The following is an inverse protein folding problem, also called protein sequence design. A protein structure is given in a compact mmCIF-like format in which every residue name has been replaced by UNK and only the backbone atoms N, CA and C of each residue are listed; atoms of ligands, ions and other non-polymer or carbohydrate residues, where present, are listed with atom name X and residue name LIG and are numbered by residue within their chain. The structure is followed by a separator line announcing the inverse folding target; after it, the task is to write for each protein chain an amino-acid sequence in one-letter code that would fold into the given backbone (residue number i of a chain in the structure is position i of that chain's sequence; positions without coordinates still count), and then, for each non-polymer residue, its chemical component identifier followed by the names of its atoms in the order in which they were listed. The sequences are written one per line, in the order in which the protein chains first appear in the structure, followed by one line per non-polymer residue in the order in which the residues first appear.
data_IF_956457194831
#
_entry.id   IF_956457194831
#
_cell.length_a   1.000
_cell.length_b   1.000
_cell.length_c   1.000
_cell.angle_alpha   90.00
_cell.angle_beta   90.00
_cell.angle_gamma   90.00
#
_symmetry.space_group_name_H-M   'P 1'
#
loop_
_entity.id
_entity.type
_entity.pdbx_description
1 polymer ?
#
# COMPACT_ATOMS: atom_id res chain seq x y z
N UNK A 1 -43.39 -23.75 -13.76
CA UNK A 1 -43.09 -22.77 -13.25
C UNK A 1 -41.90 -21.71 -13.96
N UNK A 2 -42.37 -20.51 -13.88
CA UNK A 2 -41.59 -19.40 -14.56
C UNK A 2 -40.59 -19.21 -13.41
N UNK A 3 -39.20 -19.54 -13.76
CA UNK A 3 -38.08 -18.47 -12.88
C UNK A 3 -38.03 -17.27 -12.98
N UNK A 4 -38.38 -16.88 -12.12
CA UNK A 4 -38.59 -15.24 -11.98
C UNK A 4 -36.88 -14.90 -12.33
N UNK A 5 -36.32 -14.22 -13.45
CA UNK A 5 -35.31 -14.07 -13.49
C UNK A 5 -35.05 -12.92 -12.66
N UNK A 6 -34.01 -13.26 -11.86
CA UNK A 6 -33.37 -12.83 -11.01
C UNK A 6 -32.90 -11.17 -11.43
N UNK A 7 -33.23 -10.16 -11.58
CA UNK A 7 -33.19 -8.59 -11.92
C UNK A 7 -32.05 -8.28 -11.07
N UNK A 8 -30.94 -7.99 -11.20
CA UNK A 8 -30.30 -6.72 -10.39
C UNK A 8 -30.26 -5.77 -11.38
N UNK A 9 -29.94 -4.07 -10.31
CA UNK A 9 -29.66 -3.16 -11.29
C UNK A 9 -28.48 -3.24 -11.85
N UNK A 10 -28.66 -2.08 -12.92
CA UNK A 10 -27.49 -1.90 -13.77
C UNK A 10 -25.90 -1.31 -13.32
N UNK A 11 -25.93 -0.87 -11.79
CA UNK A 11 -25.01 -0.15 -11.14
C UNK A 11 -24.83 -1.56 -10.41
N UNK A 12 -25.35 -2.13 -9.75
CA UNK A 12 -24.85 -3.41 -8.86
C UNK A 12 -24.24 -4.21 -9.86
N UNK A 13 -24.43 -4.53 -11.15
CA UNK A 13 -23.74 -5.18 -12.21
C UNK A 13 -22.69 -5.05 -12.32
N UNK A 14 -22.44 -3.29 -12.61
CA UNK A 14 -21.41 -2.97 -12.69
C UNK A 14 -20.22 -3.17 -12.14
N UNK A 15 -20.86 -2.88 -10.46
CA UNK A 15 -19.45 -2.92 -9.31
C UNK A 15 -19.30 -4.43 -9.32
N UNK A 16 -20.17 -5.57 -9.83
CA UNK A 16 -19.80 -6.92 -9.38
C UNK A 16 -19.51 -7.26 -10.73
N UNK A 17 -19.40 -7.12 -11.92
CA UNK A 17 -18.28 -7.02 -12.85
C UNK A 17 -17.06 -6.23 -13.10
N UNK A 18 -16.94 -5.31 -12.78
CA UNK A 18 -15.94 -4.29 -12.94
C UNK A 18 -15.42 -3.49 -11.89
N UNK A 19 -14.88 -4.45 -10.85
CA UNK A 19 -14.20 -3.74 -9.81
C UNK A 19 -12.87 -3.06 -9.77
N UNK A 20 -13.09 -1.84 -9.54
CA UNK A 20 -11.81 -0.98 -9.43
C UNK A 20 -11.22 -1.49 -7.62
N UNK A 21 -11.47 -1.52 -6.69
CA UNK A 21 -10.79 -1.45 -5.24
C UNK A 21 -10.38 -3.24 -5.23
N UNK A 22 -10.69 -3.95 -6.24
CA UNK A 22 -10.37 -5.14 -5.74
C UNK A 22 -9.12 -5.88 -5.67
N UNK A 23 -8.25 -6.47 -5.05
CA UNK A 23 -6.70 -6.26 -4.01
C UNK A 23 -6.92 -6.12 -2.79
N UNK A 24 -5.60 -5.95 -2.26
CA UNK A 24 -5.01 -6.37 -1.17
C UNK A 24 -3.85 -4.87 -0.77
N UNK A 25 -3.82 -4.52 0.55
CA UNK A 25 -2.69 -3.56 0.85
C UNK A 25 -1.81 -4.68 1.82
N UNK A 26 -0.45 -3.80 1.89
CA UNK A 26 0.21 -5.13 2.72
C UNK A 26 1.01 -3.84 3.94
N UNK A 27 1.45 -4.51 4.85
CA UNK A 27 1.81 -3.48 5.75
C UNK A 27 3.23 -2.73 5.35
N UNK A 28 3.75 -3.43 4.33
CA UNK A 28 5.26 -2.41 3.56
C UNK A 28 3.84 -1.01 2.94
N UNK A 29 3.04 -1.24 2.61
CA UNK A 29 2.40 -0.20 1.80
C UNK A 29 1.72 0.65 3.08
N UNK A 30 1.47 0.38 3.79
CA UNK A 30 0.82 1.22 5.10
C UNK A 30 1.81 1.92 5.80
N UNK A 31 3.21 1.11 6.13
CA UNK A 31 4.49 1.98 6.45
C UNK A 31 5.01 2.72 5.49
N UNK A 32 5.32 2.57 4.48
CA UNK A 32 6.01 3.59 3.08
C UNK A 32 4.87 4.79 3.37
N UNK A 33 3.38 5.09 3.48
CA UNK A 33 2.67 5.85 3.37
C UNK A 33 2.06 6.75 5.44
N UNK A 34 3.15 6.17 6.06
CA UNK A 34 2.75 6.56 7.23
C UNK A 34 1.24 6.32 7.56
N UNK A 35 0.58 5.25 7.19
CA UNK A 35 -1.12 5.09 7.76
C UNK A 35 -0.98 3.87 7.88
N UNK A 36 -1.99 3.33 8.85
CA UNK A 36 -3.08 2.64 9.74
C UNK A 36 -3.54 1.67 8.50
N UNK A 37 -2.99 -0.19 8.30
CA UNK A 37 -3.90 -1.09 7.56
C UNK A 37 -4.63 -1.85 8.97
N UNK A 38 -5.58 -1.43 8.44
CA UNK A 38 -6.93 -1.87 9.10
C UNK A 38 -7.64 -3.05 7.97
N UNK A 39 -6.99 -4.84 8.68
CA UNK A 39 -8.16 -5.56 7.91
C UNK A 39 -9.28 -5.86 8.78
N UNK A 40 -10.57 -6.36 7.46
CA UNK A 40 -11.81 -7.09 8.03
C UNK A 40 -11.82 -8.67 7.48
N UNK A 41 -11.74 -9.40 7.95
CA UNK A 41 -13.12 -10.84 7.41
C UNK A 41 -13.95 -11.23 8.10
N UNK A 42 -15.25 -11.14 7.47
CA UNK A 42 -15.89 -11.92 7.64
C UNK A 42 -16.89 -13.10 6.34
N UNK A 43 -17.13 -13.89 6.97
CA UNK A 43 -17.19 -15.13 5.56
C UNK A 43 -16.41 -15.12 4.57
N UNK A 44 -17.26 -14.78 3.57
CA UNK A 44 -16.47 -14.83 2.21
C UNK A 44 -15.51 -13.48 1.84
N UNK A 45 -16.09 -12.49 2.71
CA UNK A 45 -15.38 -10.81 2.18
C UNK A 45 -14.15 -10.41 3.12
N UNK A 46 -13.20 -10.17 2.85
CA UNK A 46 -12.10 -9.10 3.25
C UNK A 46 -11.85 -8.22 2.72
N UNK A 47 -12.03 -6.90 3.82
CA UNK A 47 -11.68 -5.92 3.47
C UNK A 47 -9.93 -5.53 3.68
N UNK A 48 -9.55 -4.46 3.63
CA UNK A 48 -8.33 -4.09 3.85
C UNK A 48 -8.12 -2.27 3.26
N UNK A 49 -8.07 -1.85 4.69
CA UNK A 49 -7.93 -0.15 4.55
C UNK A 49 -6.74 0.38 5.12
N UNK A 50 -6.51 1.48 4.34
CA UNK A 50 -5.41 2.48 4.48
C UNK A 50 -6.12 3.55 5.42
N UNK A 51 -5.74 3.90 6.42
CA UNK A 51 -6.15 4.73 7.43
C UNK A 51 -5.19 5.65 7.74
N UNK A 52 -5.11 7.07 7.66
CA UNK A 52 -4.40 8.52 8.09
C UNK A 52 -4.41 8.12 9.51
N UNK A 53 -3.05 7.86 10.11
CA UNK A 53 -3.30 7.61 11.81
C UNK A 53 -3.48 8.74 12.34
N UNK A 54 -3.31 10.08 12.04
CA UNK A 54 -3.69 11.74 12.44
C UNK A 54 -5.54 11.69 12.61
N UNK A 55 -5.81 11.87 11.25
CA UNK A 55 -6.89 12.49 10.98
C UNK A 55 -7.98 11.44 11.13
N UNK A 56 -7.79 9.87 11.51
CA UNK A 56 -8.36 8.52 11.35
C UNK A 56 -9.56 8.74 10.20
N UNK A 57 -8.72 9.04 9.25
CA UNK A 57 -9.61 9.20 7.90
C UNK A 57 -9.87 7.61 6.42
N UNK A 58 -9.99 6.89 6.05
CA UNK A 58 -10.00 5.87 5.00
C UNK A 58 -9.26 7.06 4.20
N UNK A 59 -8.20 6.50 3.77
CA UNK A 59 -7.40 7.10 2.14
C UNK A 59 -8.03 6.29 1.25
N UNK A 60 -7.86 4.93 1.54
CA UNK A 60 -7.92 3.90 0.44
C UNK A 60 -8.80 2.91 1.10
N UNK A 61 -9.45 2.20 0.04
CA UNK A 61 -10.05 0.50 0.39
C UNK A 61 -9.94 -0.07 -0.50
N UNK A 62 -9.65 -1.59 -0.84
CA UNK A 62 -9.29 -2.48 -0.98
C UNK A 62 -9.90 -3.59 -0.33
N UNK A 63 -10.55 -4.92 -1.03
CA UNK A 63 -11.20 -5.91 -1.04
C UNK A 63 -11.07 -7.34 -1.61
N UNK A 64 -11.04 -8.05 -0.93
CA UNK A 64 -11.20 -9.97 -1.66
C UNK A 64 -12.57 -10.26 -1.62
N UNK A 65 -13.10 -10.87 -2.44
CA UNK A 65 -14.51 -11.37 -1.89
C UNK A 65 -14.72 -12.96 -2.87
N UNK A 66 -15.21 -13.88 -2.13
CA UNK A 66 -14.98 -15.33 -2.65
C UNK A 66 -16.39 -16.12 -3.09
N UNK A 67 -17.20 -14.99 -2.20
CA UNK A 67 -18.56 -15.59 -2.08
C UNK A 67 -19.69 -15.30 -3.26
N UNK A 68 -18.87 -15.05 -4.93
CA UNK A 68 -19.50 -14.50 -6.23
C UNK A 68 -19.77 -13.44 -6.18
N UNK A 69 -21.07 -13.21 -7.11
CA UNK A 69 -20.91 -11.67 -7.61
C UNK A 69 -21.62 -11.00 -6.42
N UNK A 70 -22.76 -11.47 -5.40
CA UNK A 70 -23.45 -10.46 -4.65
C UNK A 70 -22.26 -9.92 -3.99
N UNK A 71 -21.32 -10.67 -3.20
CA UNK A 71 -20.35 -10.29 -2.07
C UNK A 71 -19.18 -8.95 -3.05
N UNK A 72 -18.75 -9.52 -4.02
CA UNK A 72 -18.15 -8.55 -4.85
C UNK A 72 -18.63 -7.39 -5.36
N UNK A 73 -20.05 -7.02 -5.46
CA UNK A 73 -21.00 -6.04 -5.65
C UNK A 73 -21.10 -5.05 -4.28
N UNK A 74 -20.97 -5.64 -3.17
CA UNK A 74 -21.19 -5.24 -1.89
C UNK A 74 -19.97 -4.79 -1.60
N UNK A 75 -19.11 -5.44 -1.82
CA UNK A 75 -17.52 -4.65 -1.08
C UNK A 75 -16.91 -3.50 -2.28
N UNK A 76 -17.13 -3.50 -3.62
CA UNK A 76 -16.67 -2.89 -4.65
C UNK A 76 -17.76 -1.65 -3.77
N UNK A 77 -18.86 -1.11 -3.61
CA UNK A 77 -19.67 -0.50 -3.43
C UNK A 77 -19.47 0.10 -1.91
N UNK A 78 -18.80 -0.63 -0.99
CA UNK A 78 -18.35 -0.18 0.55
C UNK A 78 -17.20 0.46 -0.13
N UNK A 79 -16.13 -0.13 -0.63
CA UNK A 79 -15.03 0.41 -0.84
C UNK A 79 -15.03 1.87 -1.47
N UNK A 80 -15.87 2.36 -2.22
CA UNK A 80 -16.13 2.92 -2.80
C UNK A 80 -16.26 4.40 -2.34
N UNK A 81 -17.31 3.93 -1.08
CA UNK A 81 -18.96 5.11 -0.17
C UNK A 81 -17.53 5.20 1.36
N UNK A 82 -16.23 4.51 1.57
CA UNK A 82 -15.84 4.95 2.93
C UNK A 82 -14.63 5.63 2.61
N UNK A 83 -14.22 6.10 1.27
CA UNK A 83 -13.03 6.81 0.72
C UNK A 83 -13.39 8.12 1.31
N UNK A 84 -12.19 8.89 2.53
CA UNK A 84 -13.01 10.20 2.65
C UNK A 84 -13.52 10.43 3.97
N UNK A 85 -14.10 8.71 4.51
CA UNK A 85 -14.46 9.30 5.38
C UNK A 85 -13.52 8.93 7.03
N UNK A 86 -14.24 9.24 7.84
CA UNK A 86 -13.56 9.54 9.56
C UNK A 86 -13.86 7.47 9.55
N UNK A 87 -13.29 6.73 10.56
CA UNK A 87 -13.43 5.44 10.80
C UNK A 87 -14.92 5.51 11.68
N UNK A 88 -15.15 6.63 12.07
CA UNK A 88 -16.20 6.58 13.28
C UNK A 88 -17.82 6.90 12.00
N UNK A 89 -17.33 7.84 10.98
CA UNK A 89 -18.84 7.73 9.88
C UNK A 89 -18.69 6.69 9.01
N UNK A 90 -17.42 5.72 8.39
CA UNK A 90 -16.99 4.34 8.35
C UNK A 90 -18.15 3.44 8.73
N UNK A 91 -17.56 3.47 9.48
CA UNK A 91 -18.23 2.37 10.76
C UNK A 91 -19.94 2.49 10.87
N UNK A 92 -20.65 3.55 10.81
CA UNK A 92 -21.83 3.55 11.25
C UNK A 92 -22.78 3.45 9.43
N UNK A 93 -21.85 3.20 8.40
CA UNK A 93 -22.61 2.70 7.68
C UNK A 93 -24.09 1.37 7.53
N UNK A 94 -24.92 1.17 7.07
CA UNK A 94 -25.64 0.01 7.42
C UNK A 94 -25.28 -0.58 5.69
N UNK A 95 -25.54 -2.13 6.04
CA UNK A 95 -26.31 -2.77 4.55
C UNK A 95 -26.93 -1.80 3.53
N UNK A 96 -28.20 -1.61 4.25
CA UNK A 96 -28.98 -0.71 3.58
C UNK A 96 -28.68 0.67 2.85
N UNK A 97 -27.58 0.90 3.77
CA UNK A 97 -26.74 2.48 2.54
C UNK A 97 -25.91 2.15 1.43
N UNK A 98 -25.42 0.74 1.67
CA UNK A 98 -24.85 -0.03 0.52
C UNK A 98 -25.93 -0.69 -0.56
N UNK A 99 -26.63 -0.94 -0.45
CA UNK A 99 -28.12 -1.74 -1.32
C UNK A 99 -28.56 0.04 -1.65
N UNK A 100 -28.89 0.77 -0.76
CA UNK A 100 -29.42 2.31 -1.27
C UNK A 100 -28.50 2.66 -2.84
N UNK A 101 -27.53 2.70 -2.55
CA UNK A 101 -26.27 3.63 -3.19
C UNK A 101 -26.05 2.50 -4.54
N UNK A 102 -26.65 1.20 -4.42
CA UNK A 102 -26.28 0.47 -5.86
C UNK A 102 -27.70 0.27 -6.23
N UNK A 103 -29.14 0.95 -6.34
CA UNK A 103 -30.31 1.14 -6.66
C UNK A 103 -29.68 2.20 -7.70
N UNK A 104 -30.80 1.87 -8.87
CA UNK A 104 -30.65 2.70 -10.62
C UNK A 104 -31.97 3.42 -9.96
N UNK A 105 -32.73 3.20 -9.34
CA UNK A 105 -34.34 3.59 -9.04
C UNK A 105 -34.18 3.40 -7.70
N UNK A 106 -34.76 5.07 -6.80
CA UNK A 106 -34.78 4.77 -5.29
C UNK A 106 -35.77 3.67 -4.75
N UNK A 107 -36.82 3.36 -5.62
CA UNK A 107 -38.00 2.26 -5.38
C UNK A 107 -37.83 1.25 -5.85
N UNK A 108 -37.01 0.64 -7.03
CA UNK A 108 -36.52 -0.44 -6.89
C UNK A 108 -35.16 -1.38 -6.14
N UNK A 109 -35.84 -2.14 -5.85
CA UNK A 109 -34.09 -3.09 -4.63
C UNK A 109 -32.92 -3.48 -5.98
N UNK A 110 -31.74 -3.29 -5.38
CA UNK A 110 -30.50 -3.16 -6.51
C UNK A 110 -30.00 -4.93 -6.52
N UNK A 111 -30.85 -5.39 -5.65
CA UNK A 111 -30.74 -6.99 -6.03
C UNK A 111 -31.95 -7.84 -5.71
N UNK A 112 -31.83 -9.30 -5.84
CA UNK A 112 -33.24 -9.43 -5.95
C UNK A 112 -33.48 -10.00 -4.48
N UNK A 113 -34.56 -10.10 -3.73
CA UNK A 113 -34.96 -10.23 -2.55
C UNK A 113 -34.27 -11.50 -1.65
N UNK A 114 -34.19 -12.50 -2.55
CA UNK A 114 -33.34 -13.64 -2.33
C UNK A 114 -31.94 -13.30 -1.38
N UNK A 115 -31.16 -12.05 -2.17
CA UNK A 115 -29.95 -11.83 -1.97
C UNK A 115 -29.82 -10.65 -1.31
N UNK A 116 -30.87 -10.44 -0.94
CA UNK A 116 -30.96 -8.98 0.05
C UNK A 116 -30.32 -9.23 1.76
N UNK A 117 -30.27 -10.59 2.02
CA UNK A 117 -29.34 -11.01 3.23
C UNK A 117 -27.97 -11.09 3.42
N UNK A 118 -27.48 -10.54 2.27
CA UNK A 118 -25.94 -11.23 2.13
C UNK A 118 -25.58 -9.54 2.68
N UNK A 119 -26.36 -8.12 2.76
CA UNK A 119 -25.62 -6.57 3.08
C UNK A 119 -25.65 -7.20 5.01
N UNK A 120 -26.33 -8.09 5.39
CA UNK A 120 -26.31 -7.95 7.04
C UNK A 120 -24.57 -8.32 7.11
N UNK A 121 -23.61 -8.66 6.13
CA UNK A 121 -22.41 -8.77 6.43
C UNK A 121 -21.79 -7.31 6.48
N UNK A 122 -21.92 -6.40 6.20
CA UNK A 122 -21.46 -5.27 6.40
C UNK A 122 -21.56 -4.52 7.63
N UNK A 123 -22.45 -4.60 8.09
CA UNK A 123 -22.39 -4.19 9.73
C UNK A 123 -21.02 -5.28 10.66
N UNK A 124 -21.06 -6.25 10.65
CA UNK A 124 -20.35 -6.71 10.91
C UNK A 124 -18.85 -6.99 10.71
N UNK A 125 -18.52 -6.93 9.46
CA UNK A 125 -17.26 -6.27 8.85
C UNK A 125 -17.09 -4.99 9.52
N UNK A 126 -17.49 -3.76 9.62
CA UNK A 126 -17.50 -2.68 10.02
C UNK A 126 -17.07 -2.78 11.68
N UNK A 127 -17.83 -3.52 11.73
CA UNK A 127 -17.57 -3.88 13.37
C UNK A 127 -15.94 -4.39 13.98
N UNK A 128 -15.51 -5.48 13.02
CA UNK A 128 -13.92 -5.89 12.87
C UNK A 128 -13.21 -5.01 12.83
N UNK A 129 -13.55 -3.95 11.50
CA UNK A 129 -12.66 -2.73 11.84
C UNK A 129 -12.52 -2.20 12.69
N UNK A 130 -13.47 -1.48 13.16
CA UNK A 130 -13.82 -0.63 14.25
C UNK A 130 -12.74 -1.47 15.91
N UNK A 131 -12.66 -2.16 15.98
CA UNK A 131 -12.30 -2.81 17.26
C UNK A 131 -10.94 -3.58 17.04
N UNK A 132 -10.46 -3.67 15.31
CA UNK A 132 -8.85 -3.43 14.95
C UNK A 132 -8.47 -2.29 14.46
N UNK A 133 -9.08 -1.37 14.45
CA UNK A 133 -8.56 0.38 14.27
C UNK A 133 -7.48 0.78 15.50
N UNK A 134 -8.25 0.68 17.05
CA UNK A 134 -7.22 1.44 17.63
C UNK A 134 -5.46 0.28 17.66
N UNK A 135 -5.69 -0.64 17.38
CA UNK A 135 -4.13 -1.28 17.59
C UNK A 135 -3.16 -1.13 16.22
N UNK A 136 -3.66 -1.17 14.87
CA UNK A 136 -3.16 -0.77 13.54
C UNK A 136 -2.74 0.67 13.68
N UNK A 137 -3.74 1.42 14.49
CA UNK A 137 -3.21 3.19 14.53
C UNK A 137 -2.08 2.90 15.64
N UNK A 138 -1.93 2.55 16.85
CA UNK A 138 -0.92 2.23 17.55
C UNK A 138 0.57 1.68 16.82
N UNK A 139 0.50 0.85 16.37
CA UNK A 139 1.55 0.30 15.47
C UNK A 139 2.24 1.49 14.11
N UNK A 140 1.31 1.94 13.10
CA UNK A 140 1.50 2.80 12.44
C UNK A 140 2.19 4.23 13.65
N UNK A 141 1.56 4.58 14.70
CA UNK A 141 2.33 5.62 15.44
C UNK A 141 3.57 4.84 15.63
N UNK A 142 3.56 4.02 16.01
CA UNK A 142 5.10 3.33 16.80
C UNK A 142 6.02 3.68 15.46
N UNK A 143 5.33 3.24 14.65
CA UNK A 143 6.54 2.58 13.43
C UNK A 143 6.63 4.57 12.78
N UNK A 144 5.67 5.43 12.97
CA UNK A 144 6.04 6.85 12.42
C UNK A 144 7.47 7.03 13.37
N UNK A 145 7.25 6.77 14.70
CA UNK A 145 7.69 7.55 16.01
C UNK A 145 9.22 6.78 15.76
N UNK A 146 9.41 5.67 15.11
CA UNK A 146 10.80 4.90 14.98
C UNK A 146 11.54 5.55 13.77
N UNK A 147 11.04 5.37 12.78
CA UNK A 147 10.85 6.44 11.88
C UNK A 147 11.56 8.03 12.20
N UNK A 148 11.03 8.27 13.19
CA UNK A 148 11.29 9.70 13.47
C UNK A 148 12.23 9.87 14.38
N UNK A 149 12.79 8.77 15.10
CA UNK A 149 14.18 8.36 15.94
C UNK A 149 14.96 7.91 15.08
N UNK A 150 15.06 7.59 13.90
CA UNK A 150 15.86 6.57 12.98
C UNK A 150 15.96 6.87 11.87
N UNK A 151 15.11 7.40 10.88
CA UNK A 151 15.49 7.28 9.35
C UNK A 151 14.38 8.38 9.19
N UNK A 152 14.85 9.84 8.43
CA UNK A 152 13.85 10.18 7.62
C UNK A 152 12.64 10.95 8.13
N UNK A 153 12.94 12.16 8.45
CA UNK A 153 11.87 12.88 8.50
C UNK A 153 11.12 13.51 7.22
N UNK A 154 9.81 14.05 6.83
CA UNK A 154 8.98 14.20 5.40
C UNK A 154 10.31 15.33 5.21
N UNK A 155 10.51 15.79 3.91
CA UNK A 155 11.44 16.75 3.03
C UNK A 155 11.08 17.92 3.45
N UNK A 156 9.94 18.09 4.41
CA UNK A 156 10.02 19.50 4.88
C UNK A 156 9.91 20.43 5.40
N UNK A 157 11.07 19.48 6.59
CA UNK A 157 10.91 20.11 7.90
C UNK A 157 12.42 19.87 8.26
N UNK A 158 13.18 18.94 7.43
CA UNK A 158 14.62 18.38 8.55
C UNK A 158 15.66 19.75 8.04
N UNK A 159 16.34 19.83 8.99
CA UNK A 159 18.03 20.43 8.83
C UNK A 159 18.73 18.98 8.02
N UNK A 160 19.29 19.18 6.96
CA UNK A 160 20.81 18.38 6.85
C UNK A 160 21.29 18.62 7.18
N UNK A 161 22.12 17.79 7.57
CA UNK A 161 23.75 17.28 8.15
C UNK A 161 24.35 17.96 7.38
N UNK A 162 25.73 18.59 7.57
CA UNK A 162 26.70 19.65 6.80
C UNK A 162 27.23 17.72 5.82
N UNK A 163 27.42 17.18 6.07
CA UNK A 163 27.52 15.93 5.06
C UNK A 163 26.66 15.66 4.07
N UNK A 164 25.43 15.50 4.51
CA UNK A 164 23.64 15.42 2.97
C UNK A 164 23.80 17.02 2.46
N UNK A 165 23.97 18.14 2.96
CA UNK A 165 24.32 19.29 2.24
C UNK A 165 25.30 19.34 1.36
N UNK A 166 26.61 18.83 1.67
CA UNK A 166 27.89 18.59 0.68
C UNK A 166 27.61 17.40 -0.10
N UNK A 167 26.55 16.43 0.15
CA UNK A 167 26.66 15.56 -0.96
C UNK A 167 25.45 16.25 -1.91
N UNK A 168 24.56 17.03 -1.53
CA UNK A 168 23.28 17.73 -2.46
C UNK A 168 24.19 18.79 -3.24
N UNK A 169 25.39 19.01 -3.01
CA UNK A 169 25.87 19.95 -3.73
C UNK A 169 26.88 19.73 -4.88
N UNK A 170 27.19 18.27 -4.25
CA UNK A 170 27.74 17.77 -5.97
C UNK A 170 27.20 17.60 -6.78
N UNK A 171 28.12 17.57 -8.30
CA UNK A 171 27.64 17.46 -9.65
C UNK A 171 27.38 15.22 -9.40
N UNK A 172 26.36 15.27 -10.47
CA UNK A 172 25.90 13.93 -10.61
C UNK A 172 26.85 13.42 -10.89
N UNK A 173 28.25 13.53 -11.88
CA UNK A 173 29.13 12.56 -11.75
C UNK A 173 30.17 12.56 -10.65
N UNK A 174 30.05 13.78 -9.66
CA UNK A 174 30.86 13.23 -7.96
C UNK A 174 30.18 12.43 -7.21
N UNK A 175 29.01 12.64 -7.71
CA UNK A 175 27.89 11.83 -7.05
C UNK A 175 27.87 10.15 -7.04
N UNK A 176 27.88 10.16 -8.64
CA UNK A 176 28.51 8.93 -8.88
C UNK A 176 29.47 8.00 -8.45
N UNK A 177 30.99 9.12 -8.46
CA UNK A 177 31.57 8.75 -7.78
C UNK A 177 31.89 8.47 -6.41
N UNK A 178 31.13 8.56 -5.30
CA UNK A 178 31.25 8.88 -4.40
C UNK A 178 30.23 7.35 -4.28
N UNK A 179 29.17 7.07 -5.02
CA UNK A 179 28.30 5.74 -4.89
C UNK A 179 29.11 4.96 -4.76
N UNK A 180 29.93 4.80 -6.25
CA UNK A 180 31.15 3.64 -6.55
C UNK A 180 32.03 3.24 -5.15
N UNK A 181 32.46 4.15 -4.85
CA UNK A 181 33.34 4.27 -3.77
C UNK A 181 33.10 3.47 -2.56
N UNK A 182 31.89 3.96 -2.27
CA UNK A 182 31.05 3.25 -0.91
C UNK A 182 30.72 1.32 -1.28
N UNK A 183 29.78 1.77 -2.99
CA UNK A 183 30.14 -0.05 -3.49
C UNK A 183 31.11 -0.45 -3.40
N UNK A 184 32.40 0.03 -3.39
CA UNK A 184 33.84 -0.67 -3.60
C UNK A 184 34.02 -1.45 -2.37
N UNK A 185 34.21 -0.16 -1.32
CA UNK A 185 34.20 -0.66 0.30
C UNK A 185 33.97 -1.75 0.84
N UNK A 186 31.92 -1.68 0.90
CA UNK A 186 31.43 -1.82 1.74
C UNK A 186 30.08 -3.14 1.07
N UNK A 187 29.76 -2.93 -0.65
CA UNK A 187 29.20 -3.71 -1.17
C UNK A 187 29.44 -4.78 -2.01
N UNK A 188 30.50 -4.54 -2.85
CA UNK A 188 30.98 -5.11 -3.69
C UNK A 188 31.46 -6.63 -3.18
N UNK A 189 32.80 -6.42 -2.22
CA UNK A 189 33.12 -7.71 -1.34
C UNK A 189 31.93 -9.08 -1.06
N UNK A 190 31.06 -8.66 -0.73
CA UNK A 190 29.70 -9.20 -0.29
C UNK A 190 29.18 -9.80 -1.52
N UNK A 191 29.04 -9.06 -2.93
CA UNK A 191 28.71 -9.30 -3.32
C UNK A 191 29.35 -10.32 -4.89
N UNK A 192 30.47 -10.15 -4.39
CA UNK A 192 31.47 -10.80 -5.32
C UNK A 192 31.83 -12.35 -4.70
N UNK A 193 31.63 -12.48 -3.68
CA UNK A 193 31.28 -13.94 -2.92
C UNK A 193 30.49 -14.80 -3.41
N UNK A 194 29.19 -14.19 -3.48
CA UNK A 194 28.27 -14.56 -4.13
C UNK A 194 27.63 -15.00 -5.51
N UNK A 195 29.11 -14.65 -6.40
CA UNK A 195 29.17 -14.47 -7.67
C UNK A 195 28.92 -13.48 -8.89
N UNK A 196 28.63 -12.38 -8.27
CA UNK A 196 27.67 -11.12 -8.45
C UNK A 196 28.80 -9.82 -8.35
N UNK A 197 27.73 -9.16 -9.14
CA UNK A 197 28.79 -7.51 -9.31
C UNK A 197 27.59 -6.65 -9.52
N UNK A 198 27.86 -5.15 -9.16
CA UNK A 198 26.64 -4.29 -9.67
C UNK A 198 27.51 -3.01 -10.05
N UNK A 199 26.77 -2.45 -10.99
CA UNK A 199 27.29 -1.11 -11.56
C UNK A 199 26.29 0.40 -11.25
N UNK A 200 26.43 1.15 -11.25
CA UNK A 200 26.36 2.45 -11.17
C UNK A 200 26.23 2.67 -12.55
N UNK A 201 24.51 3.10 -12.83
CA UNK A 201 24.10 3.67 -14.54
C UNK A 201 24.25 5.74 -14.52
N UNK A 202 23.26 5.66 -13.40
CA UNK A 202 23.40 7.22 -12.97
C UNK A 202 22.90 7.25 -11.33
N UNK A 203 22.74 8.91 -11.41
CA UNK A 203 22.16 9.86 -10.37
C UNK A 203 21.09 10.60 -10.41
N UNK A 204 19.59 10.10 -10.65
CA UNK A 204 18.92 11.57 -10.60
C UNK A 204 18.45 12.15 -9.40
N UNK A 205 18.68 13.33 -9.71
CA UNK A 205 18.33 14.20 -8.59
C UNK A 205 19.14 14.12 -7.01
N UNK A 206 19.91 13.30 -6.98
CA UNK A 206 20.74 13.20 -5.74
C UNK A 206 19.53 12.00 -5.05
N UNK A 207 18.94 12.00 -5.36
CA UNK A 207 17.73 10.99 -4.55
C UNK A 207 18.28 9.36 -4.85
N UNK A 208 18.03 9.02 -6.65
CA UNK A 208 18.01 7.72 -7.28
C UNK A 208 19.12 7.23 -7.44
N UNK A 209 19.32 6.17 -7.38
CA UNK A 209 20.74 5.13 -7.96
C UNK A 209 20.04 4.58 -9.06
N UNK A 210 20.38 4.44 -10.05
CA UNK A 210 19.97 3.77 -10.92
C UNK A 210 21.14 2.74 -11.07
N UNK A 211 21.37 1.43 -10.36
CA UNK A 211 22.07 0.62 -10.70
C UNK A 211 22.23 -1.15 -11.97
N UNK A 212 22.79 -1.47 -12.53
CA UNK A 212 22.62 -2.47 -13.37
C UNK A 212 23.26 -3.81 -12.42
N UNK A 213 22.63 -4.78 -12.26
CA UNK A 213 23.04 -6.37 -11.96
C UNK A 213 23.63 -6.96 -13.09
N UNK A 214 24.86 -7.32 -12.49
CA UNK A 214 26.00 -8.40 -12.95
C UNK A 214 26.20 -9.44 -12.45
N UNK A 215 26.39 -10.73 -13.67
CA UNK A 215 26.28 -12.15 -12.92
C UNK A 215 25.49 -12.86 -12.32
N UNK A 216 25.84 -13.52 -11.49
CA UNK A 216 24.65 -14.33 -11.12
C UNK A 216 23.48 -14.03 -10.25
N UNK A 217 23.66 -12.58 -9.40
CA UNK A 217 22.65 -11.56 -8.84
C UNK A 217 21.33 -11.27 -9.82
N UNK A 218 22.04 -11.28 -11.07
CA UNK A 218 20.44 -11.03 -12.36
C UNK A 218 19.30 -11.82 -12.87
N UNK A 219 19.61 -13.42 -11.87
CA UNK A 219 19.19 -14.82 -12.38
C UNK A 219 18.07 -15.14 -10.96
N UNK A 220 18.30 -15.03 -10.21
CA UNK A 220 17.44 -15.10 -8.77
C UNK A 220 16.40 -14.33 -8.63
N UNK A 221 15.48 -14.05 -9.18
CA UNK A 221 14.35 -13.47 -8.06
C UNK A 221 13.96 -12.87 -6.91
N UNK A 222 14.30 -14.09 -6.18
CA UNK A 222 14.16 -14.29 -4.32
C UNK A 222 15.28 -13.12 -3.69
N UNK A 223 16.67 -13.27 -4.02
CA UNK A 223 17.53 -12.46 -3.80
C UNK A 223 17.83 -11.19 -4.19
N UNK A 224 17.06 -10.83 -5.04
CA UNK A 224 17.29 -9.22 -6.05
C UNK A 224 16.96 -7.99 -4.37
N UNK A 225 15.45 -8.35 -3.92
CA UNK A 225 14.88 -7.52 -2.96
C UNK A 225 15.82 -7.25 -1.78
N UNK A 226 16.68 -8.45 -1.21
CA UNK A 226 17.44 -8.36 -0.19
C UNK A 226 18.69 -7.65 -0.22
N UNK A 227 19.17 -8.06 -1.78
CA UNK A 227 20.61 -7.23 -2.00
C UNK A 227 20.04 -6.14 -1.84
N UNK A 228 19.12 -5.72 -2.70
CA UNK A 228 18.97 -3.77 -2.87
C UNK A 228 18.66 -3.39 -1.90
N UNK A 229 18.10 -3.97 -0.52
CA UNK A 229 17.67 -3.60 0.18
C UNK A 229 19.32 -3.80 1.11
N UNK A 230 20.00 -3.99 1.40
CA UNK A 230 21.68 -4.02 1.86
C UNK A 230 22.11 -2.79 1.09
N UNK A 231 22.43 -2.69 -0.15
CA UNK A 231 23.18 -1.75 -0.80
C UNK A 231 22.01 -0.37 -0.55
N UNK A 232 21.24 -0.16 -0.49
CA UNK A 232 20.23 1.05 -0.13
C UNK A 232 20.42 1.32 1.45
N UNK A 233 20.15 0.61 2.34
CA UNK A 233 20.74 0.91 3.64
C UNK A 233 22.04 1.32 3.85
N UNK A 234 22.79 0.77 3.10
CA UNK A 234 24.88 0.94 3.21
C UNK A 234 24.69 2.33 2.56
N UNK A 235 24.01 2.77 1.37
CA UNK A 235 24.46 3.93 0.84
C UNK A 235 23.90 5.36 1.92
N UNK A 236 22.56 4.98 2.10
CA UNK A 236 22.06 6.04 2.86
C UNK A 236 22.56 5.85 4.55
N UNK A 237 23.27 5.32 4.99
CA UNK A 237 24.14 5.52 6.11
C UNK A 237 25.42 6.26 6.11
N UNK A 238 26.08 5.97 4.84
CA UNK A 238 27.02 6.65 4.05
C UNK A 238 27.39 7.96 3.43
N UNK A 239 26.03 8.38 2.56
CA UNK A 239 26.05 9.04 1.94
C UNK A 239 24.86 10.20 2.11
N UNK A 240 23.54 9.49 2.07
CA UNK A 240 22.16 10.43 1.83
C UNK A 240 21.30 9.99 2.34
N UNK A 241 20.67 10.31 4.05
CA UNK A 241 19.68 9.52 4.22
C UNK A 241 18.42 9.34 3.49
N UNK A 242 18.17 10.05 2.02
CA UNK A 242 17.05 9.94 1.39
C UNK A 242 17.02 8.29 0.26
N UNK A 243 18.33 7.99 -0.26
CA UNK A 243 19.06 7.50 -1.21
C UNK A 243 18.18 6.49 -1.85
N UNK A 244 17.39 6.24 -2.99
CA UNK A 244 16.53 5.06 -3.61
C UNK A 244 17.86 4.30 -4.18
N UNK A 245 17.65 3.18 -4.20
CA UNK A 245 18.21 2.52 -5.37
C UNK A 245 17.41 1.83 -5.76
N UNK A 246 17.40 2.04 -7.37
CA UNK A 246 16.54 1.30 -8.32
C UNK A 246 17.17 0.42 -9.55
N UNK A 247 16.88 -1.19 -9.24
CA UNK A 247 17.35 -1.44 -10.54
C UNK A 247 16.88 -1.07 -12.44
N UNK A 248 17.59 -1.09 -13.02
CA UNK A 248 17.69 -1.05 -14.17
C UNK A 248 17.06 -2.87 -15.05
N UNK A 249 16.17 -2.75 -14.97
CA UNK A 249 15.48 -3.91 -16.30
C UNK A 249 15.60 -3.94 -16.94
#
# INVERSE_FOLDING_TARGET
MSVAEEKFSTKFEEAASKPKHRGAFYQEDATEKGMALVEAKFKDMKLYWLVDAVEGRVYSAKFFAYGGKVSVGICEQLCSMVKGLTIDEACSLLGADVERALRDDPDEPAVPESKKTAFGNVPELLKIIKEKYPEAKAVAQATASIKDSGAGKPKSARELTMQEQAWLDLSEEDQIKQVELVLDEKVRPALMSDGGNIQVLEVVDGERVLVQYQGACGSCGSSLGATLSFIERTLRQELYGDLQVVPNM
#
